data_IF_560271163587
#
_entry.id   IF_560271163587
#
_cell.length_a   1.000
_cell.length_b   1.000
_cell.length_c   1.000
_cell.angle_alpha   90.00
_cell.angle_beta   90.00
_cell.angle_gamma   90.00
#
_symmetry.space_group_name_H-M   'P 1'
#
loop_
_entity.id
_entity.type
_entity.pdbx_description
1 polymer ?
#
# COMPACT_ATOMS: atom_id res chain seq x y z
N UNK A 1 23.32 8.84 10.23
CA UNK A 1 21.81 8.76 9.89
C UNK A 1 20.96 8.93 8.73
N UNK A 2 21.34 10.32 7.99
CA UNK A 2 21.37 10.53 6.78
C UNK A 2 21.28 9.51 6.07
N UNK A 3 22.64 8.80 5.68
CA UNK A 3 22.37 7.73 4.81
C UNK A 3 21.51 6.77 4.98
N UNK A 4 20.86 6.28 5.92
CA UNK A 4 19.82 4.96 6.21
C UNK A 4 18.30 6.08 5.72
N UNK A 5 17.84 7.30 5.86
CA UNK A 5 16.78 7.63 5.32
C UNK A 5 17.05 7.39 4.18
N UNK A 6 18.20 8.42 3.74
CA UNK A 6 18.31 8.15 1.65
C UNK A 6 17.53 6.83 1.38
N UNK A 7 18.67 6.06 2.04
CA UNK A 7 18.25 4.60 1.39
C UNK A 7 17.14 4.20 1.01
N UNK A 8 16.36 4.02 2.53
CA UNK A 8 14.85 4.38 2.65
C UNK A 8 14.13 4.68 1.90
N UNK A 9 14.32 5.54 1.48
CA UNK A 9 13.63 6.90 0.73
C UNK A 9 13.60 6.31 -0.97
N UNK A 10 14.80 5.95 -1.44
CA UNK A 10 15.04 5.35 -2.41
C UNK A 10 14.41 3.82 -2.68
N UNK A 11 14.52 3.12 -1.58
CA UNK A 11 13.26 1.95 -1.53
C UNK A 11 12.37 1.42 -1.64
N UNK A 12 11.91 2.83 -1.30
CA UNK A 12 10.34 3.20 -1.42
C UNK A 12 10.05 3.46 -2.91
N UNK A 13 11.08 4.60 -3.34
CA UNK A 13 10.96 4.87 -4.76
C UNK A 13 10.54 3.84 -6.02
N UNK A 14 11.55 3.24 -5.78
CA UNK A 14 11.42 1.60 -6.40
C UNK A 14 10.47 0.86 -6.57
N UNK A 15 10.60 0.44 -5.13
CA UNK A 15 8.87 -0.57 -4.89
C UNK A 15 7.15 -0.10 -5.23
N UNK A 16 7.75 1.96 -4.65
CA UNK A 16 6.38 2.74 -5.25
C UNK A 16 6.08 2.55 -7.15
N UNK A 17 7.48 3.06 -7.09
CA UNK A 17 7.46 2.89 -8.96
C UNK A 17 7.19 1.23 -9.89
N UNK A 18 7.83 -0.11 -9.36
CA UNK A 18 7.50 -0.78 -9.65
C UNK A 18 6.27 -1.53 -9.69
N UNK A 19 5.82 -0.90 -8.26
CA UNK A 19 3.92 -1.62 -7.87
C UNK A 19 3.44 -0.44 -8.73
N UNK A 20 3.53 0.85 -8.89
CA UNK A 20 2.68 1.52 -10.46
C UNK A 20 2.91 1.17 -11.55
N UNK A 21 4.38 0.45 -12.25
CA UNK A 21 4.37 -0.11 -13.44
C UNK A 21 3.53 -1.35 -13.75
N UNK A 22 3.58 -2.34 -12.46
CA UNK A 22 2.76 -3.53 -12.91
C UNK A 22 1.19 -3.34 -12.39
N UNK A 23 1.12 -1.98 -11.81
CA UNK A 23 -0.39 -1.92 -11.52
C UNK A 23 -0.99 -1.45 -13.06
N UNK A 24 -0.48 -0.47 -13.73
CA UNK A 24 -0.71 0.04 -15.09
C UNK A 24 -0.38 -1.31 -16.05
N UNK A 25 0.11 -1.70 -15.89
CA UNK A 25 0.44 -3.26 -16.90
C UNK A 25 -0.71 -4.08 -16.70
N UNK A 26 -1.55 -4.30 -15.18
CA UNK A 26 -2.66 -5.01 -14.86
C UNK A 26 -3.57 -4.44 -16.24
N UNK A 27 -3.92 -2.98 -15.99
CA UNK A 27 -4.79 -2.59 -16.89
C UNK A 27 -5.03 -2.26 -17.96
N UNK A 28 -3.70 -2.85 -18.59
CA UNK A 28 -3.53 -2.75 -19.82
C UNK A 28 -3.87 -4.40 -20.41
N UNK A 29 -3.50 -5.21 -19.57
CA UNK A 29 -3.17 -6.59 -19.79
C UNK A 29 -4.74 -7.59 -19.79
N UNK A 30 -5.32 -8.17 -20.58
CA UNK A 30 -6.77 -8.79 -20.82
C UNK A 30 -6.87 -8.84 -19.16
N UNK A 31 -8.34 -8.32 -18.96
CA UNK A 31 -8.83 -9.03 -18.00
C UNK A 31 -8.76 -10.55 -17.71
N UNK A 32 -8.85 -11.10 -15.96
CA UNK A 32 -8.83 -12.42 -16.11
C UNK A 32 -7.68 -13.21 -16.62
N UNK A 33 -6.84 -12.39 -17.44
CA UNK A 33 -5.36 -13.49 -18.04
C UNK A 33 -4.85 -13.84 -16.91
N UNK A 34 -3.93 -14.67 -16.86
CA UNK A 34 -2.49 -15.42 -15.87
C UNK A 34 -1.39 -13.76 -15.96
N UNK A 35 -1.63 -13.06 -17.00
CA UNK A 35 -0.86 -12.04 -16.71
C UNK A 35 -1.15 -10.36 -15.90
N UNK A 36 -2.32 -10.47 -16.77
CA UNK A 36 -3.25 -9.42 -15.02
C UNK A 36 -3.49 -9.81 -13.78
N UNK A 37 -3.43 -11.35 -13.46
CA UNK A 37 -3.22 -11.89 -12.41
C UNK A 37 -2.15 -12.16 -11.38
N UNK A 38 -0.60 -12.16 -12.30
CA UNK A 38 0.65 -11.68 -12.05
C UNK A 38 0.76 -10.35 -12.02
N UNK A 39 0.66 -9.89 -12.57
CA UNK A 39 0.51 -8.28 -12.38
C UNK A 39 0.35 -7.41 -11.26
N UNK A 40 -1.52 -7.67 -11.25
CA UNK A 40 -1.65 -7.48 -9.82
C UNK A 40 -1.19 -7.93 -8.89
N UNK A 41 -0.58 -9.00 -8.70
CA UNK A 41 0.21 -9.94 -7.51
C UNK A 41 1.61 -8.57 -7.00
N UNK A 42 2.05 -8.66 -8.00
CA UNK A 42 3.13 -7.61 -8.04
C UNK A 42 2.94 -6.33 -7.88
N UNK A 43 1.81 -5.66 -8.50
CA UNK A 43 1.22 -4.56 -7.97
C UNK A 43 1.12 -4.73 -6.55
N UNK A 44 0.25 -5.36 -5.83
CA UNK A 44 -0.14 -5.61 -4.19
C UNK A 44 0.96 -5.49 -3.41
N UNK A 45 1.87 -6.53 -3.53
CA UNK A 45 3.72 -6.51 -3.14
C UNK A 45 4.07 -5.49 -2.96
N UNK A 46 4.70 -4.87 -4.18
CA UNK A 46 5.44 -3.41 -4.51
C UNK A 46 4.62 -2.49 -3.74
N UNK A 47 3.44 -1.96 -4.20
CA UNK A 47 2.85 -0.99 -3.19
C UNK A 47 2.69 -1.01 -1.68
N UNK A 48 2.65 -2.40 -1.43
CA UNK A 48 2.05 -2.61 0.42
C UNK A 48 3.98 -2.75 1.06
N UNK A 49 5.19 -2.69 0.67
CA UNK A 49 6.25 -2.67 1.13
C UNK A 49 6.55 -1.38 0.92
N UNK A 50 6.21 -0.56 -0.22
CA UNK A 50 6.68 1.17 0.02
C UNK A 50 5.92 1.76 0.60
N UNK A 51 4.36 1.09 0.62
CA UNK A 51 3.66 1.90 1.91
C UNK A 51 4.25 1.63 3.08
N UNK A 52 4.74 0.64 3.87
CA UNK A 52 5.47 0.00 4.66
C UNK A 52 6.56 0.87 5.40
N UNK A 53 7.39 1.26 4.20
CA UNK A 53 8.66 1.98 4.35
C UNK A 53 8.46 3.54 4.43
N UNK A 54 7.63 4.10 3.98
CA UNK A 54 6.88 5.76 3.68
C UNK A 54 6.58 6.12 5.42
N UNK A 55 5.53 5.39 6.35
CA UNK A 55 5.55 4.99 7.78
C UNK A 55 5.97 5.53 8.36
N UNK A 56 7.70 5.34 8.77
CA UNK A 56 8.22 5.71 9.45
C UNK A 56 8.96 6.75 8.71
N UNK A 57 9.30 6.98 7.35
CA UNK A 57 10.15 8.15 6.89
C UNK A 57 9.29 9.22 6.97
N UNK A 58 7.81 9.58 7.22
CA UNK A 58 7.19 10.45 7.44
C UNK A 58 6.87 11.04 8.83
N UNK A 59 7.27 10.18 9.62
CA UNK A 59 7.46 10.28 11.03
C UNK A 59 8.76 11.09 11.70
N UNK A 60 9.56 10.66 10.78
CA UNK A 60 11.14 11.26 11.51
C UNK A 60 11.29 12.49 11.45
N UNK A 61 12.10 12.89 12.56
CA UNK A 61 12.80 14.50 11.96
C UNK A 61 13.14 14.95 10.67
N UNK A 62 12.53 16.43 10.51
CA UNK A 62 12.71 16.97 9.37
C UNK A 62 12.21 16.53 8.33
N UNK A 63 11.46 15.60 8.04
CA UNK A 63 10.58 14.64 7.22
C UNK A 63 9.20 14.69 7.72
N UNK A 64 8.83 15.30 9.08
CA UNK A 64 7.50 15.07 9.09
C UNK A 64 6.67 15.10 8.24
N UNK A 65 5.72 14.79 8.22
CA UNK A 65 4.29 15.11 7.48
C UNK A 65 2.93 14.05 7.61
N UNK A 66 1.89 14.84 8.73
CA UNK A 66 1.29 14.01 8.56
C UNK A 66 0.37 13.91 7.71
N UNK A 67 0.14 14.55 6.34
CA UNK A 67 -0.42 14.47 5.37
C UNK A 67 0.08 12.94 4.35
N UNK A 68 1.32 12.86 4.49
CA UNK A 68 1.95 12.04 3.58
C UNK A 68 2.15 10.26 5.05
N UNK A 69 2.07 10.79 5.96
CA UNK A 69 1.69 9.61 6.92
C UNK A 69 -0.09 8.84 6.65
N UNK A 70 -0.75 9.72 6.64
CA UNK A 70 -2.41 9.59 6.46
C UNK A 70 -2.29 8.64 4.82
N UNK A 71 -1.51 9.06 4.04
CA UNK A 71 -1.60 8.59 2.66
C UNK A 71 -0.93 7.09 2.77
N UNK A 72 -0.14 7.37 3.65
CA UNK A 72 0.75 5.98 4.19
C UNK A 72 -0.12 4.50 4.30
N UNK A 73 -0.81 5.34 5.54
CA UNK A 73 -2.21 4.25 6.23
C UNK A 73 -2.92 3.74 5.02
N UNK A 74 -3.92 4.85 4.34
CA UNK A 74 -4.90 4.54 3.20
C UNK A 74 -4.54 3.90 2.33
N UNK A 75 -3.21 3.83 1.94
CA UNK A 75 -2.59 3.08 0.60
C UNK A 75 -2.59 1.43 1.14
N UNK A 76 -2.05 1.43 2.24
CA UNK A 76 -2.26 -0.28 2.67
C UNK A 76 -3.75 -0.82 2.95
N UNK A 77 -4.50 0.31 3.31
CA UNK A 77 -5.83 -0.16 3.21
C UNK A 77 -6.35 0.22 2.34
N UNK A 78 -6.09 0.32 0.57
CA UNK A 78 -6.65 -0.24 -0.51
C UNK A 78 -6.13 -1.12 -0.87
N UNK A 79 -4.92 -1.23 -0.69
CA UNK A 79 -4.50 -3.06 -0.86
C UNK A 79 -4.72 -4.10 -0.09
N UNK A 80 -4.53 -4.13 1.08
CA UNK A 80 -5.10 -5.04 1.31
C UNK A 80 -6.77 -5.38 1.30
N UNK A 81 -7.81 -4.05 1.33
CA UNK A 81 -8.86 -4.49 1.13
C UNK A 81 -9.43 -4.85 -0.15
N UNK A 82 -8.45 -4.38 -1.55
CA UNK A 82 -8.70 -4.62 -2.86
C UNK A 82 -8.45 -6.53 -3.13
N UNK A 83 -7.03 -6.45 -2.32
CA UNK A 83 -6.83 -8.00 -2.18
C UNK A 83 -8.23 -9.05 -1.57
N UNK A 84 -8.75 -8.66 -0.79
CA UNK A 84 -9.28 -9.29 0.20
C UNK A 84 -10.85 -9.36 -0.79
N UNK A 85 -11.56 -8.57 -1.59
CA UNK A 85 -12.56 -8.11 -2.12
C UNK A 85 -12.39 -8.94 -3.23
N UNK A 86 -11.70 -9.35 -3.62
CA UNK A 86 -11.24 -10.48 -5.09
C UNK A 86 -11.73 -12.16 -4.61
N UNK A 87 -11.41 -12.09 -3.04
CA UNK A 87 -11.78 -13.58 -2.45
C UNK A 87 -13.67 -12.81 -1.63
N UNK A 88 -14.17 -13.74 -2.79
CA UNK A 88 -16.10 -13.28 -1.96
C UNK A 88 -16.15 -14.69 -1.01
N UNK A 89 -16.36 -13.80 0.26
CA UNK A 89 -16.49 -14.63 0.91
C UNK A 89 -18.07 -14.00 1.67
N UNK A 90 -18.81 -14.77 2.40
CA UNK A 90 -20.44 -14.58 2.69
C UNK A 90 -19.73 -13.84 4.73
N UNK A 91 -18.99 -13.74 4.83
CA UNK A 91 -18.91 -12.95 6.12
C UNK A 91 -17.73 -12.45 6.44
N UNK A 92 -17.78 -11.47 6.82
CA UNK A 92 -16.86 -10.60 7.20
C UNK A 92 -15.65 -11.34 8.26
N UNK A 93 -14.32 -11.63 7.97
CA UNK A 93 -13.73 -12.07 9.21
C UNK A 93 -12.78 -11.21 10.20
N UNK A 94 -12.41 -11.30 11.41
CA UNK A 94 -12.07 -10.52 12.32
C UNK A 94 -10.55 -9.26 11.28
N UNK A 95 -9.78 -9.95 10.51
CA UNK A 95 -9.03 -8.94 10.06
C UNK A 95 -9.66 -8.14 9.16
N UNK A 96 -10.76 -8.25 8.48
CA UNK A 96 -11.77 -7.51 7.85
C UNK A 96 -11.94 -6.07 8.37
N UNK A 97 -12.41 -6.29 9.54
CA UNK A 97 -13.20 -5.45 10.60
C UNK A 97 -11.76 -4.60 11.39
N UNK A 98 -10.43 -5.45 11.61
CA UNK A 98 -9.33 -4.95 11.83
C UNK A 98 -8.81 -4.07 11.09
N UNK A 99 -8.96 -4.24 9.25
CA UNK A 99 -8.18 -3.30 8.55
C UNK A 99 -9.29 -2.33 8.14
N UNK A 100 -10.44 -2.34 8.50
CA UNK A 100 -11.67 -1.11 8.33
C UNK A 100 -11.61 -0.14 9.48
N UNK A 101 -11.35 -0.85 10.77
CA UNK A 101 -11.40 -0.10 12.05
C UNK A 101 -9.82 0.40 12.44
N UNK A 102 -8.67 -0.08 11.71
CA UNK A 102 -7.73 0.87 11.53
C UNK A 102 -7.62 2.05 10.89
N UNK A 103 -8.55 1.81 9.89
CA UNK A 103 -8.41 3.47 9.14
C UNK A 103 -9.51 4.22 9.60
N UNK A 104 -10.50 3.79 10.60
CA UNK A 104 -11.41 5.04 11.01
C UNK A 104 -10.88 5.36 12.70
N UNK A 105 -9.96 4.66 13.01
CA UNK A 105 -9.30 5.72 14.10
C UNK A 105 -8.24 6.47 13.72
N UNK A 106 -7.39 5.88 12.57
CA UNK A 106 -6.79 6.77 12.54
C UNK A 106 -6.96 8.70 11.09
N UNK A 107 -8.26 8.26 11.39
CA UNK A 107 -8.58 9.16 9.77
C UNK A 107 -9.82 10.15 10.56
N UNK A 108 -10.58 9.26 11.51
CA UNK A 108 -11.09 10.32 12.48
C UNK A 108 -10.87 11.18 13.56
N UNK A 109 -9.29 11.05 13.97
CA UNK A 109 -8.77 11.57 14.77
C UNK A 109 -7.91 12.70 14.74
N UNK A 110 -7.86 13.01 13.28
CA UNK A 110 -7.13 14.65 12.51
C UNK A 110 -8.68 15.62 12.15
#
# INVERSE_FOLDING_TARGET
MENAIQFLIYMHALFGGLGLATGLGSIVAKKSSPLHQRLGKWFYFGMLISALISLPIAWLPNHRSPFLFLIGIFTIYLVLSGRRALRYKPQAELVDWLISGGMLVFFDSD
#
